data_IF_170605655623
#
_entry.id   IF_170605655623
#
_cell.length_a   1.000
_cell.length_b   1.000
_cell.length_c   1.000
_cell.angle_alpha   90.00
_cell.angle_beta   90.00
_cell.angle_gamma   90.00
#
_symmetry.space_group_name_H-M   'P 1'
#
loop_
_entity.id
_entity.type
_entity.pdbx_description
1 polymer ?
#
# COMPACT_ATOMS: atom_id res chain seq x y z
N UNK A 1 -61.92 35.14 23.49
CA UNK A 1 -62.38 33.91 23.23
C UNK A 1 -61.92 33.97 21.58
N UNK A 2 -61.24 33.46 20.76
CA UNK A 2 -60.40 32.06 21.01
C UNK A 2 -58.52 32.28 20.22
N UNK A 3 -57.67 31.52 20.79
CA UNK A 3 -56.51 31.32 20.42
C UNK A 3 -56.06 30.70 19.44
N UNK A 4 -55.17 31.12 19.01
CA UNK A 4 -54.33 30.25 17.89
C UNK A 4 -52.92 30.24 18.04
N UNK A 5 -52.16 29.62 18.80
CA UNK A 5 -51.10 29.08 19.09
C UNK A 5 -50.39 27.91 17.82
N UNK A 6 -50.04 28.31 16.71
CA UNK A 6 -49.37 27.37 15.52
C UNK A 6 -47.81 27.02 16.52
N UNK A 7 -47.51 25.61 16.34
CA UNK A 7 -46.59 25.07 16.99
C UNK A 7 -45.92 24.46 15.90
N UNK A 8 -45.03 24.31 15.77
CA UNK A 8 -44.26 23.41 14.54
C UNK A 8 -43.62 23.62 13.44
N UNK A 9 -42.80 23.27 13.28
CA UNK A 9 -41.63 22.15 13.35
C UNK A 9 -40.01 22.87 13.24
N UNK A 10 -39.26 22.27 14.06
CA UNK A 10 -38.02 21.96 14.34
C UNK A 10 -37.28 20.99 13.26
N UNK A 11 -37.08 21.04 12.36
CA UNK A 11 -36.45 20.30 10.99
C UNK A 11 -35.44 19.54 11.69
N UNK A 12 -35.50 18.75 12.32
CA UNK A 12 -34.35 17.90 12.64
C UNK A 12 -33.48 17.06 11.25
N UNK A 13 -32.40 17.85 11.00
CA UNK A 13 -31.21 17.92 10.28
C UNK A 13 -30.93 15.98 10.71
N UNK A 14 -31.16 14.87 10.12
CA UNK A 14 -30.78 13.68 10.30
C UNK A 14 -29.44 13.98 9.55
N UNK A 15 -28.28 14.10 9.76
CA UNK A 15 -26.53 14.02 9.57
C UNK A 15 -26.74 12.67 9.40
N UNK A 16 -26.97 12.25 7.91
CA UNK A 16 -25.93 11.11 7.23
C UNK A 16 -24.33 11.27 7.31
N UNK A 17 -24.30 11.04 8.12
CA UNK A 17 -22.79 10.93 8.03
C UNK A 17 -22.42 9.29 7.26
N UNK A 18 -22.43 9.58 6.28
CA UNK A 18 -21.90 8.21 5.27
C UNK A 18 -20.61 7.60 5.75
N UNK A 19 -20.19 6.47 6.23
CA UNK A 19 -18.97 5.89 6.66
C UNK A 19 -18.35 6.05 5.70
N UNK A 20 -17.63 6.86 5.27
CA UNK A 20 -16.07 7.10 4.61
C UNK A 20 -15.56 5.49 4.50
N UNK A 21 -15.08 4.84 3.88
CA UNK A 21 -14.17 3.60 3.71
C UNK A 21 -13.22 4.20 4.51
N UNK A 22 -12.60 3.65 5.50
CA UNK A 22 -11.31 3.92 6.51
C UNK A 22 -10.09 3.97 5.50
N UNK A 23 -9.53 4.59 4.83
CA UNK A 23 -8.55 4.88 4.44
C UNK A 23 -7.21 4.52 5.11
N UNK A 24 -6.26 3.44 5.47
CA UNK A 24 -5.73 3.38 6.47
C UNK A 24 -4.72 3.97 5.60
N UNK A 25 -4.53 5.34 5.60
CA UNK A 25 -3.23 6.36 5.25
C UNK A 25 -2.17 6.33 6.14
N UNK A 26 -0.44 5.68 5.51
CA UNK A 26 0.28 5.71 6.65
C UNK A 26 1.69 6.73 5.33
N UNK A 27 2.37 7.35 6.54
CA UNK A 27 3.80 7.81 5.83
C UNK A 27 4.72 6.91 6.34
N UNK A 28 6.27 6.78 5.77
CA UNK A 28 7.43 5.87 6.49
C UNK A 28 8.11 5.49 5.37
N UNK A 29 9.63 5.29 5.64
CA UNK A 29 10.90 4.90 4.84
C UNK A 29 9.92 3.95 3.66
N UNK A 30 10.50 3.23 2.70
CA UNK A 30 10.34 2.64 1.62
C UNK A 30 12.18 2.63 0.77
N UNK A 31 12.40 1.26 0.56
CA UNK A 31 13.52 0.72 0.27
C UNK A 31 12.64 0.05 -1.18
N UNK A 32 14.01 -0.50 -1.53
CA UNK A 32 13.20 -1.50 -3.09
C UNK A 32 14.12 -3.17 -2.60
N UNK A 33 13.42 -4.10 -2.51
CA UNK A 33 14.23 -5.66 -3.12
C UNK A 33 13.80 -6.05 -4.47
N UNK A 34 14.88 -6.56 -4.73
CA UNK A 34 14.87 -6.92 -6.47
C UNK A 34 14.42 -7.90 -6.79
N UNK A 35 13.29 -8.07 -6.57
CA UNK A 35 12.44 -9.69 -6.53
C UNK A 35 12.36 -9.93 -8.45
N UNK A 36 12.49 -9.25 -9.06
CA UNK A 36 12.72 -9.88 -10.74
C UNK A 36 13.96 -9.83 -10.93
N UNK A 37 15.56 -9.29 -10.59
CA UNK A 37 16.44 -10.35 -10.29
C UNK A 37 17.21 -11.25 -9.98
N UNK A 38 16.27 -11.43 -8.51
CA UNK A 38 15.99 -12.63 -7.73
C UNK A 38 15.31 -14.28 -8.86
N UNK A 39 14.42 -13.33 -8.85
CA UNK A 39 13.59 -14.42 -10.31
C UNK A 39 14.53 -14.77 -11.73
N UNK A 40 15.38 -13.88 -11.93
CA UNK A 40 16.39 -14.33 -13.47
C UNK A 40 17.06 -15.21 -12.81
N UNK A 41 17.71 -14.82 -11.58
CA UNK A 41 18.91 -15.69 -11.11
C UNK A 41 19.07 -16.51 -10.34
N UNK A 42 17.56 -16.82 -9.68
CA UNK A 42 17.44 -18.43 -9.17
C UNK A 42 16.51 -19.32 -10.02
N UNK A 43 15.94 -18.76 -11.12
CA UNK A 43 14.90 -19.08 -11.59
C UNK A 43 13.28 -19.48 -10.96
N UNK A 44 12.52 -20.17 -11.35
CA UNK A 44 10.95 -19.75 -10.86
C UNK A 44 11.53 -21.31 -9.87
N UNK A 45 11.93 -22.42 -9.79
CA UNK A 45 11.91 -24.06 -9.15
C UNK A 45 12.76 -23.09 -8.37
N UNK A 46 13.54 -21.99 -7.62
CA UNK A 46 14.40 -22.60 -6.94
C UNK A 46 13.87 -21.25 -5.85
N UNK A 47 12.89 -20.39 -6.63
CA UNK A 47 12.46 -19.09 -5.74
C UNK A 47 11.25 -19.48 -5.46
N UNK A 48 10.43 -20.20 -6.32
CA UNK A 48 8.91 -20.59 -5.73
C UNK A 48 9.12 -21.65 -4.35
N UNK A 49 10.42 -22.58 -4.19
CA UNK A 49 10.50 -23.12 -2.87
C UNK A 49 11.16 -22.40 -2.26
N UNK A 50 10.91 -20.73 -1.69
CA UNK A 50 11.43 -20.28 -0.53
C UNK A 50 10.62 -18.91 -0.86
N UNK A 51 9.61 -19.28 -0.49
CA UNK A 51 8.47 -18.22 -1.08
C UNK A 51 8.35 -17.06 0.49
N UNK A 52 7.70 -15.53 -0.01
CA UNK A 52 8.04 -14.25 1.06
C UNK A 52 6.93 -15.44 2.25
N UNK A 53 6.42 -14.17 3.15
CA UNK A 53 5.94 -14.62 4.42
C UNK A 53 4.21 -15.30 4.10
N UNK A 54 3.93 -14.81 2.90
CA UNK A 54 2.12 -14.79 2.31
C UNK A 54 2.41 -15.95 1.88
N UNK A 55 3.42 -16.88 1.50
CA UNK A 55 3.50 -18.24 0.75
C UNK A 55 2.98 -18.68 -0.61
N UNK A 56 2.92 -17.30 -1.38
CA UNK A 56 2.75 -17.53 -3.06
C UNK A 56 4.11 -17.51 -3.93
N UNK A 57 3.60 -18.57 -4.61
CA UNK A 57 4.66 -18.55 -5.82
C UNK A 57 5.11 -17.21 -6.58
N UNK A 58 6.19 -16.75 -6.39
CA UNK A 58 6.82 -15.59 -7.35
C UNK A 58 6.44 -16.19 -8.37
N UNK A 59 6.26 -17.16 -9.37
CA UNK A 59 6.36 -17.04 -10.71
C UNK A 59 4.77 -16.72 -11.19
N UNK A 60 3.94 -17.20 -9.89
CA UNK A 60 2.39 -16.78 -10.13
C UNK A 60 1.97 -15.42 -9.93
N UNK A 61 2.84 -14.22 -9.79
CA UNK A 61 2.84 -13.01 -9.45
C UNK A 61 3.30 -11.84 -10.80
N UNK A 62 2.86 -10.83 -10.90
CA UNK A 62 3.66 -9.38 -11.33
C UNK A 62 4.92 -9.41 -10.44
N UNK A 63 5.71 -9.66 -10.33
CA UNK A 63 7.02 -9.58 -9.81
C UNK A 63 7.46 -7.81 -9.53
N UNK A 64 7.09 -7.46 -10.74
CA UNK A 64 7.58 -5.47 -10.80
C UNK A 64 6.12 -4.81 -9.91
N UNK A 65 5.00 -5.42 -9.21
CA UNK A 65 4.13 -4.88 -8.50
C UNK A 65 3.57 -5.48 -7.43
N UNK A 66 5.14 -6.22 -6.40
CA UNK A 66 4.76 -6.83 -5.08
C UNK A 66 6.08 -6.19 -4.08
N UNK A 67 5.61 -6.03 -2.83
CA UNK A 67 6.47 -5.64 -1.88
C UNK A 67 5.92 -6.55 -0.61
N UNK A 68 7.23 -6.07 0.19
CA UNK A 68 7.65 -6.51 1.91
C UNK A 68 6.97 -5.57 2.47
N UNK A 69 6.49 -5.68 3.59
CA UNK A 69 6.15 -4.60 4.36
C UNK A 69 6.97 -5.09 6.01
N UNK A 70 6.95 -4.12 7.20
CA UNK A 70 7.41 -4.48 8.62
C UNK A 70 5.85 -4.83 8.97
N UNK A 71 4.56 -4.41 8.93
CA UNK A 71 3.80 -5.11 9.69
C UNK A 71 2.80 -5.83 8.88
N UNK A 72 3.28 -6.74 8.21
CA UNK A 72 2.51 -7.68 7.92
C UNK A 72 2.08 -8.61 8.47
N UNK A 73 0.53 -8.90 8.69
CA UNK A 73 -0.45 -9.66 9.42
C UNK A 73 -0.66 -10.93 7.96
N UNK A 74 -1.63 -12.05 8.78
CA UNK A 74 -2.40 -12.57 7.84
C UNK A 74 -3.11 -11.76 7.29
N UNK A 75 -3.72 -10.89 7.65
CA UNK A 75 -5.12 -9.94 7.06
C UNK A 75 -4.24 -9.25 6.03
N UNK A 76 -3.05 -8.81 5.99
CA UNK A 76 -2.66 -7.78 4.81
C UNK A 76 -1.92 -8.54 3.92
N UNK A 77 -1.59 -10.24 3.78
CA UNK A 77 -1.22 -10.87 3.12
C UNK A 77 -2.19 -10.69 1.55
N UNK A 78 -1.68 -10.65 0.52
CA UNK A 78 -2.54 -10.07 -0.65
C UNK A 78 -3.37 -8.27 -0.70
N UNK A 79 -3.15 -7.89 0.28
CA UNK A 79 -4.07 -6.37 0.03
C UNK A 79 -2.99 -5.30 -1.15
N UNK A 80 -3.97 -4.96 -1.87
CA UNK A 80 -3.33 -4.43 -2.84
C UNK A 80 -3.44 -2.58 -2.11
N UNK A 81 -1.99 -1.91 -2.29
CA UNK A 81 -1.54 -0.43 -1.71
C UNK A 81 -1.37 0.30 -2.96
N UNK A 82 -1.94 1.52 -2.90
CA UNK A 82 -1.30 2.74 -3.59
C UNK A 82 -0.36 3.32 -3.02
N UNK A 83 0.88 3.57 -3.33
CA UNK A 83 2.14 3.62 -2.98
C UNK A 83 2.18 5.42 -3.68
N UNK A 84 3.18 6.09 -3.40
CA UNK A 84 3.62 7.24 -3.91
C UNK A 84 4.54 7.86 -3.05
N UNK A 85 5.19 8.75 -3.55
CA UNK A 85 6.72 9.41 -2.87
C UNK A 85 5.58 10.41 -1.94
N UNK A 86 6.28 10.38 -0.64
CA UNK A 86 5.52 11.71 0.51
C UNK A 86 6.23 13.10 -0.08
N UNK A 87 7.19 13.51 -0.58
CA UNK A 87 8.00 14.47 -0.85
C UNK A 87 7.78 14.94 -2.03
N UNK A 88 7.10 14.36 -3.16
CA UNK A 88 7.37 14.50 -4.62
C UNK A 88 5.69 14.23 -4.89
N UNK A 89 4.71 15.43 -5.29
CA UNK A 89 3.52 15.28 -5.39
C UNK A 89 3.53 14.60 -6.95
N UNK A 90 4.18 15.05 -7.99
CA UNK A 90 4.23 14.78 -9.69
C UNK A 90 4.54 13.05 -9.57
N UNK A 91 4.91 12.40 -8.31
CA UNK A 91 5.36 11.43 -8.61
C UNK A 91 4.03 10.53 -8.95
N UNK A 92 4.36 9.26 -9.75
CA UNK A 92 3.01 8.35 -10.17
C UNK A 92 2.59 7.86 -8.87
N UNK A 93 1.38 7.40 -8.73
CA UNK A 93 1.00 6.75 -7.59
C UNK A 93 0.93 5.27 -8.80
N UNK A 94 1.76 3.71 -8.11
CA UNK A 94 1.54 2.35 -8.04
C UNK A 94 0.74 1.91 -6.74
N UNK A 95 0.41 1.12 -7.42
CA UNK A 95 -0.85 -0.08 -6.79
C UNK A 95 0.05 -1.55 -6.73
N UNK A 96 0.32 -1.66 -5.84
CA UNK A 96 1.72 -2.67 -5.34
C UNK A 96 0.74 -3.89 -4.67
N UNK A 97 1.34 -4.79 -4.50
CA UNK A 97 0.82 -6.38 -3.88
C UNK A 97 1.63 -7.05 -2.50
N UNK A 98 1.06 -6.58 -1.46
CA UNK A 98 1.81 -7.04 -0.22
C UNK A 98 1.79 -8.36 -0.64
N UNK A 99 3.12 -9.37 -0.45
CA UNK A 99 3.68 -10.54 -0.26
C UNK A 99 4.43 -11.20 0.76
N UNK A 100 5.22 -10.24 1.08
CA UNK A 100 6.28 -10.70 2.27
C UNK A 100 6.50 -10.09 3.42
N UNK A 101 7.07 -10.28 4.33
CA UNK A 101 7.43 -9.32 5.43
C UNK A 101 8.98 -8.69 5.33
N UNK A 102 9.18 -7.42 5.77
CA UNK A 102 10.43 -6.92 6.10
C UNK A 102 10.66 -7.08 7.28
N UNK A 103 11.77 -6.87 7.86
CA UNK A 103 12.08 -6.97 9.49
C UNK A 103 12.55 -5.19 9.90
N UNK A 104 12.63 -4.36 8.51
CA UNK A 104 12.79 -2.88 9.30
C UNK A 104 11.93 -2.14 9.13
N UNK A 105 11.31 -1.20 9.30
CA UNK A 105 10.53 -0.47 9.50
C UNK A 105 10.22 -0.04 7.74
N UNK A 106 9.04 0.16 7.70
CA UNK A 106 8.48 0.66 6.01
C UNK A 106 7.96 -0.25 5.08
N UNK A 107 8.39 -0.56 3.98
CA UNK A 107 8.17 -1.17 2.91
C UNK A 107 9.89 -1.29 2.35
N UNK A 108 9.72 -2.45 1.53
CA UNK A 108 10.78 -2.93 0.11
C UNK A 108 9.68 -3.17 -0.64
N UNK A 109 9.88 -2.37 -1.78
CA UNK A 109 8.77 -2.08 -2.92
C UNK A 109 9.63 -3.16 -4.37
N UNK A 110 9.11 -3.77 -5.18
CA UNK A 110 9.70 -4.20 -5.60
C UNK A 110 10.48 -2.68 -7.00
N UNK A 111 11.64 -3.90 -7.63
CA UNK A 111 12.49 -2.84 -8.00
C UNK A 111 11.43 -1.77 -8.90
N UNK A 112 11.35 -2.45 -9.91
CA UNK A 112 10.67 -1.64 -11.24
C UNK A 112 9.32 -0.47 -10.55
N UNK A 113 8.86 -1.32 -9.66
CA UNK A 113 7.85 -0.03 -9.00
C UNK A 113 8.74 0.90 -8.14
N UNK A 114 9.32 1.07 -7.53
CA UNK A 114 10.20 1.70 -6.96
C UNK A 114 10.95 3.02 -7.67
N UNK A 115 11.92 2.38 -8.90
CA UNK A 115 12.20 3.51 -9.78
C UNK A 115 11.34 4.11 -10.72
N UNK A 116 9.78 3.54 -11.04
CA UNK A 116 8.74 4.33 -10.75
C UNK A 116 8.45 5.36 -10.40
N UNK A 117 8.30 5.13 -8.59
CA UNK A 117 8.21 6.39 -7.82
C UNK A 117 9.06 7.41 -7.91
N UNK A 118 10.42 6.64 -7.75
CA UNK A 118 11.44 7.48 -7.42
C UNK A 118 12.62 7.20 -8.59
N UNK A 119 12.83 7.86 -10.21
CA UNK A 119 13.11 7.46 -10.88
C UNK A 119 15.24 8.29 -10.31
N UNK A 120 15.14 8.86 -9.76
CA UNK A 120 16.68 9.84 -9.70
C UNK A 120 17.25 9.37 -8.25
N UNK A 121 16.30 8.18 -7.70
CA UNK A 121 16.93 8.32 -5.95
C UNK A 121 17.97 7.39 -6.47
N UNK A 122 18.92 7.20 -5.01
CA UNK A 122 20.10 6.90 -5.46
C UNK A 122 19.70 4.90 -4.55
N UNK A 123 19.97 4.35 -4.70
CA UNK A 123 19.54 2.77 -4.30
C UNK A 123 19.51 2.75 -3.29
N UNK A 124 20.57 3.25 -2.80
CA UNK A 124 21.09 2.96 -1.25
C UNK A 124 20.59 3.61 -0.14
N UNK A 125 19.62 4.67 -0.63
CA UNK A 125 19.41 5.87 0.46
C UNK A 125 17.91 5.42 0.31
N UNK A 126 17.16 5.16 2.13
CA UNK A 126 15.70 4.83 2.25
C UNK A 126 15.11 6.27 1.32
N UNK A 127 14.25 6.15 0.97
CA UNK A 127 12.82 7.07 0.59
C UNK A 127 11.79 7.16 0.99
N UNK A 128 11.10 8.67 1.14
CA UNK A 128 9.92 8.53 2.26
C UNK A 128 9.06 8.08 1.36
N UNK A 129 7.49 7.38 1.41
CA UNK A 129 6.47 6.90 1.07
C UNK A 129 5.50 7.28 1.41
N UNK A 130 4.09 7.47 1.10
CA UNK A 130 3.03 7.55 1.42
C UNK A 130 2.22 6.21 1.11
N UNK A 131 1.56 5.38 1.81
CA UNK A 131 0.19 4.20 1.38
C UNK A 131 -0.58 4.34 1.91
N UNK A 132 -1.72 3.39 0.99
CA UNK A 132 -3.26 3.59 1.62
C UNK A 132 -3.35 2.51 1.25
N UNK A 133 -4.50 1.75 1.57
CA UNK A 133 -5.42 0.50 1.23
C UNK A 133 -6.85 0.70 0.85
#
# INVERSE_FOLDING_TARGET
>A
MPSYTSTLAVAAAVWLAAALPHVDAFVGLCTYHNYEGDMATFGPTAYDNSPGWCGYRYSSMDLSRVMAMNSIQAATCNSCWAVRSATDASSPTRYILAIDQKGAEGLDIAKSSFEAIFPNANPADPQTCNWEQ
#
